data_IF_120500217087
#
_entry.id   IF_120500217087
#
_cell.length_a   1.000
_cell.length_b   1.000
_cell.length_c   1.000
_cell.angle_alpha   90.00
_cell.angle_beta   90.00
_cell.angle_gamma   90.00
#
_symmetry.space_group_name_H-M   'P 1'
#
loop_
_entity.id
_entity.type
_entity.pdbx_description
1 polymer ?
#
# COMPACT_ATOMS: atom_id res chain seq x y z
N UNK A 1 -5.18 -19.69 2.38
CA UNK A 1 -4.01 -20.01 3.19
C UNK A 1 -4.20 -19.43 4.88
N UNK A 2 -3.94 -21.12 5.73
CA UNK A 2 -3.91 -21.34 6.99
C UNK A 2 -3.03 -20.16 7.42
N UNK A 3 -2.82 -19.02 8.29
CA UNK A 3 -1.44 -18.46 9.25
C UNK A 3 -1.65 -19.34 10.12
N UNK A 4 -0.32 -19.92 10.29
CA UNK A 4 0.14 -20.94 11.50
C UNK A 4 -0.34 -20.24 13.01
N UNK A 5 -0.93 -20.84 13.68
CA UNK A 5 -1.28 -20.50 15.05
C UNK A 5 -0.27 -19.90 15.88
N UNK A 6 0.82 -19.98 15.66
CA UNK A 6 2.36 -19.79 16.54
C UNK A 6 2.34 -17.95 16.26
N UNK A 7 1.70 -17.94 14.98
CA UNK A 7 1.89 -16.15 14.75
C UNK A 7 0.83 -15.15 14.70
N UNK A 8 -0.57 -16.07 15.04
CA UNK A 8 -1.34 -15.32 15.28
C UNK A 8 -1.51 -13.93 16.46
N UNK A 9 -0.77 -14.16 17.55
CA UNK A 9 -0.42 -13.32 18.60
C UNK A 9 0.90 -12.73 18.52
N UNK A 10 1.55 -12.64 18.04
CA UNK A 10 2.64 -11.54 17.19
C UNK A 10 2.32 -10.19 16.89
N UNK A 11 2.71 -8.92 17.27
CA UNK A 11 2.85 -7.99 16.81
C UNK A 11 3.00 -8.08 15.38
N UNK A 12 2.21 -6.93 14.61
CA UNK A 12 2.59 -7.38 12.80
C UNK A 12 2.60 -5.30 12.81
N UNK A 13 2.33 -5.60 11.35
CA UNK A 13 2.43 -3.98 10.57
C UNK A 13 1.45 -4.16 9.34
N UNK A 14 0.72 -3.66 9.25
CA UNK A 14 -0.46 -3.43 7.94
C UNK A 14 0.31 -1.96 7.27
N UNK A 15 0.82 -2.63 6.10
CA UNK A 15 1.05 -1.57 5.09
C UNK A 15 -0.28 -1.55 3.91
N UNK A 16 -0.64 -0.34 3.39
CA UNK A 16 -2.21 -0.12 3.02
C UNK A 16 -1.64 1.19 1.55
N UNK A 17 -2.23 0.52 0.44
CA UNK A 17 -2.33 1.63 -0.68
C UNK A 17 -3.48 2.04 -1.36
N UNK A 18 -3.81 2.62 -0.67
CA UNK A 18 -5.89 3.37 -0.87
C UNK A 18 -6.01 3.74 -2.37
N UNK A 19 -6.77 3.08 -2.73
CA UNK A 19 -7.45 3.74 -4.42
C UNK A 19 -8.79 3.36 -4.21
N UNK A 20 -9.90 4.25 -5.05
CA UNK A 20 -11.31 4.02 -4.90
C UNK A 20 -11.77 2.75 -5.60
N UNK A 21 -10.46 2.14 -6.60
CA UNK A 21 -10.91 0.74 -6.88
C UNK A 21 -10.11 -0.47 -6.27
N UNK A 22 -9.25 -0.32 -6.45
CA UNK A 22 -8.45 -1.36 -5.25
C UNK A 22 -7.40 -1.29 -4.35
N UNK A 23 -7.52 -1.28 -3.28
CA UNK A 23 -6.43 -1.27 -1.94
C UNK A 23 -5.66 -2.23 -1.82
N UNK A 24 -4.47 -1.84 -2.15
CA UNK A 24 -3.02 -3.27 -1.90
C UNK A 24 -2.93 -3.15 -0.27
N UNK A 25 -2.74 -4.57 0.10
CA UNK A 25 -2.87 -4.61 1.09
C UNK A 25 -1.57 -5.92 1.74
N UNK A 26 -0.31 -5.28 2.38
CA UNK A 26 0.50 -6.18 2.79
C UNK A 26 1.17 -6.52 4.17
N UNK A 27 1.09 -7.83 4.93
CA UNK A 27 1.41 -7.81 6.57
C UNK A 27 2.56 -8.31 6.62
N UNK A 28 3.02 -7.37 7.14
CA UNK A 28 4.78 -7.63 7.93
C UNK A 28 4.62 -7.71 8.95
N UNK A 29 5.80 -8.88 9.65
CA UNK A 29 6.23 -9.09 11.36
C UNK A 29 6.59 -7.64 11.26
N UNK A 30 6.22 -7.53 12.99
CA UNK A 30 6.89 -6.21 13.69
C UNK A 30 7.87 -5.57 13.43
N UNK A 31 9.09 -6.29 13.08
CA UNK A 31 10.36 -5.79 12.16
C UNK A 31 10.21 -4.53 11.32
N UNK A 32 9.44 -5.20 10.23
CA UNK A 32 9.35 -4.59 9.07
C UNK A 32 9.96 -5.15 7.93
N UNK A 33 10.80 -6.60 8.81
CA UNK A 33 11.58 -7.30 7.77
C UNK A 33 11.26 -8.19 6.53
N UNK A 34 9.76 -8.77 6.87
CA UNK A 34 9.41 -10.47 6.89
C UNK A 34 7.93 -9.89 6.40
N UNK A 35 7.77 -10.12 5.51
CA UNK A 35 6.86 -10.23 4.68
C UNK A 35 6.05 -11.20 5.33
N UNK A 36 4.90 -11.05 5.37
CA UNK A 36 3.58 -12.40 5.91
C UNK A 36 2.17 -12.55 5.03
N UNK A 37 2.15 -11.58 4.59
CA UNK A 37 1.06 -12.14 3.15
C UNK A 37 1.14 -10.72 2.85
N UNK A 38 0.98 -11.01 1.01
CA UNK A 38 0.73 -9.64 -0.10
C UNK A 38 -0.64 -10.07 -0.50
N UNK A 39 -1.57 -9.02 -0.63
CA UNK A 39 -2.30 -9.23 -1.28
C UNK A 39 -3.01 -7.93 -1.72
N UNK A 40 -4.13 -7.82 -2.08
CA UNK A 40 -5.28 -6.82 -2.61
C UNK A 40 -6.62 -7.21 -2.29
N UNK A 41 -7.68 -6.00 -2.31
CA UNK A 41 -8.81 -6.00 -2.15
C UNK A 41 -9.43 -4.75 -2.93
N UNK A 42 -10.34 -5.80 -3.61
CA UNK A 42 -11.02 -4.52 -4.91
C UNK A 42 -12.53 -4.86 -4.66
N UNK A 43 -13.37 -3.99 -4.09
CA UNK A 43 -14.79 -4.19 -3.49
C UNK A 43 -15.84 -4.05 -4.69
N UNK A 44 -16.68 -4.77 -5.02
CA UNK A 44 -17.57 -4.64 -6.29
C UNK A 44 -18.74 -4.42 -5.47
N UNK A 45 -19.04 -3.32 -6.13
CA UNK A 45 -20.76 -2.82 -5.80
C UNK A 45 -21.23 -3.27 -6.41
N UNK A 46 -22.97 -3.90 -6.42
CA UNK A 46 -24.28 -3.97 -7.32
C UNK A 46 -25.48 -4.06 -6.57
N UNK A 47 -26.08 -3.39 -6.99
CA UNK A 47 -26.23 -2.09 -8.25
C UNK A 47 -25.21 -0.95 -7.72
N UNK A 48 -24.94 -0.54 -8.91
CA UNK A 48 -24.00 0.60 -8.60
C UNK A 48 -25.04 2.06 -8.55
N UNK A 49 -24.29 2.58 -6.98
CA UNK A 49 -25.13 3.77 -6.50
C UNK A 49 -25.66 4.81 -7.56
N UNK A 50 -26.40 5.49 -7.72
CA UNK A 50 -26.07 6.49 -8.47
C UNK A 50 -24.88 7.97 -7.59
N UNK A 51 -25.36 8.18 -6.25
CA UNK A 51 -24.32 8.70 -5.40
C UNK A 51 -22.59 8.28 -4.99
N UNK A 52 -22.46 9.14 -5.17
CA UNK A 52 -20.73 8.89 -5.44
C UNK A 52 -20.41 8.42 -3.67
N UNK A 53 -20.48 9.58 -2.98
CA UNK A 53 -20.50 9.31 -1.47
C UNK A 53 -21.31 8.33 -1.01
N UNK A 54 -22.75 7.76 -1.69
CA UNK A 54 -22.82 6.12 -1.24
C UNK A 54 -21.85 5.10 -1.75
N UNK A 55 -21.77 5.08 -2.94
CA UNK A 55 -20.47 4.52 -3.06
C UNK A 55 -19.48 3.92 -2.53
N UNK A 56 -18.90 5.24 -2.00
CA UNK A 56 -17.47 4.88 -1.43
C UNK A 56 -18.48 4.56 -0.23
N UNK A 57 -19.36 4.53 0.60
CA UNK A 57 -19.66 3.84 1.90
C UNK A 57 -20.07 2.49 1.80
N UNK A 58 -20.24 2.30 0.75
CA UNK A 58 -20.51 0.67 0.54
C UNK A 58 -19.81 -0.20 0.36
N UNK A 59 -18.61 0.51 -0.57
CA UNK A 59 -17.00 -0.07 -0.61
C UNK A 59 -16.40 0.00 0.86
N UNK A 60 -16.33 1.08 1.80
CA UNK A 60 -15.84 1.20 3.12
C UNK A 60 -16.43 -0.03 3.53
N UNK A 61 -17.94 0.04 4.25
CA UNK A 61 -18.68 -1.47 5.10
C UNK A 61 -17.75 -3.08 3.91
N UNK A 62 -17.51 -2.99 2.90
CA UNK A 62 -17.43 -4.15 2.16
C UNK A 62 -15.82 -4.37 2.51
N UNK A 63 -14.97 -3.08 2.62
CA UNK A 63 -13.69 -3.68 3.48
C UNK A 63 -13.76 -3.97 4.69
N UNK A 64 -14.50 -3.29 5.39
CA UNK A 64 -14.56 -3.46 6.90
C UNK A 64 -14.63 -4.90 7.10
N UNK A 65 -15.36 -5.41 6.77
CA UNK A 65 -15.55 -7.38 6.96
C UNK A 65 -14.40 -7.76 6.35
N UNK A 66 -14.08 -6.96 5.87
CA UNK A 66 -12.14 -7.55 5.33
C UNK A 66 -11.34 -7.82 6.35
N UNK A 67 -11.22 -6.35 6.66
CA UNK A 67 -10.70 -6.19 7.81
C UNK A 67 -10.69 -6.73 9.39
N UNK A 68 -12.32 -6.97 9.15
CA UNK A 68 -12.48 -7.98 10.40
C UNK A 68 -11.71 -9.19 10.95
N UNK A 69 -11.44 -9.65 9.29
CA UNK A 69 -10.55 -11.16 9.08
C UNK A 69 -9.44 -10.93 9.84
N UNK A 70 -9.22 -9.97 10.49
CA UNK A 70 -7.46 -9.74 11.22
C UNK A 70 -7.44 -9.36 12.08
N UNK A 71 -8.55 -8.39 12.68
CA UNK A 71 -8.74 -7.95 14.38
C UNK A 71 -7.58 -8.75 14.97
N UNK A 72 -8.36 -10.29 15.17
CA UNK A 72 -7.14 -11.25 16.31
C UNK A 72 -5.79 -11.31 15.66
N UNK A 73 -5.18 -10.53 14.41
CA UNK A 73 -3.75 -11.09 13.89
C UNK A 73 -2.76 -10.03 15.00
N UNK A 74 -2.91 -9.47 15.91
CA UNK A 74 -1.65 -8.47 16.65
C UNK A 74 -1.17 -7.47 15.63
N UNK A 75 -2.48 -7.18 14.91
CA UNK A 75 -2.04 -5.67 13.87
C UNK A 75 -1.75 -4.33 15.37
N UNK A 76 -0.25 -3.93 15.01
CA UNK A 76 0.00 -2.67 16.60
C UNK A 76 0.55 -1.41 15.52
N UNK A 77 0.66 -1.66 14.65
CA UNK A 77 1.00 -0.31 13.10
C UNK A 77 0.12 -0.55 12.05
N UNK A 78 -0.29 0.68 11.58
CA UNK A 78 -1.10 0.83 10.04
C UNK A 78 -0.23 1.72 9.74
N UNK A 79 0.53 1.36 8.21
CA UNK A 79 1.33 2.08 7.39
C UNK A 79 0.47 2.85 6.12
N UNK A 80 0.11 3.93 6.03
CA UNK A 80 -0.81 3.90 4.55
C UNK A 80 -0.03 5.10 3.49
N UNK A 81 0.45 4.64 2.59
CA UNK A 81 0.40 5.83 1.20
C UNK A 81 -0.32 6.98 1.26
N UNK A 82 0.67 7.68 1.36
CA UNK A 82 -0.27 9.16 1.34
C UNK A 82 -0.62 9.77 0.20
N UNK A 83 -2.33 9.62 -0.36
CA UNK A 83 -2.88 9.93 -1.17
C UNK A 83 -2.24 10.96 -2.47
N UNK A 84 -1.84 10.82 -3.26
CA UNK A 84 -1.31 11.73 -4.49
C UNK A 84 -2.60 13.20 -4.38
N UNK A 85 -2.09 14.34 -3.96
CA UNK A 85 -2.59 15.75 -3.93
C UNK A 85 -2.50 16.21 -5.05
N UNK A 86 -1.55 15.96 -5.22
CA UNK A 86 -1.30 16.83 -7.01
C UNK A 86 -1.99 16.43 -8.23
N UNK A 87 -2.67 16.03 -8.37
CA UNK A 87 -3.79 15.86 -9.38
C UNK A 87 -3.89 17.15 -10.15
N UNK A 88 -4.24 17.71 -11.39
CA UNK A 88 -5.52 18.22 -11.82
C UNK A 88 -6.41 18.17 -11.88
N UNK A 89 -6.81 16.83 -11.29
CA UNK A 89 -8.65 16.74 -11.16
C UNK A 89 -9.09 16.59 -9.39
N UNK A 90 -9.22 18.23 -9.00
CA UNK A 90 -9.59 18.32 -7.74
C UNK A 90 -10.43 17.73 -6.99
N UNK A 91 -11.66 17.12 -8.02
CA UNK A 91 -12.89 16.27 -7.68
C UNK A 91 -12.57 14.57 -7.66
N UNK A 92 -11.14 14.10 -8.23
CA UNK A 92 -10.90 12.82 -8.20
C UNK A 92 -10.02 12.79 -6.58
N UNK A 93 -9.00 14.20 -6.35
CA UNK A 93 -8.52 14.38 -4.64
C UNK A 93 -9.61 14.67 -3.55
N UNK A 94 -10.18 15.02 -3.86
CA UNK A 94 -11.66 14.91 -2.72
C UNK A 94 -12.37 13.65 -2.72
N UNK A 95 -12.52 12.63 -3.79
CA UNK A 95 -13.02 11.26 -3.41
C UNK A 95 -12.32 10.77 -2.86
N UNK A 96 -10.71 10.80 -3.16
CA UNK A 96 -9.71 9.67 -2.81
C UNK A 96 -9.40 10.43 -1.16
N UNK A 97 -9.69 11.19 -0.74
CA UNK A 97 -9.39 11.98 0.72
C UNK A 97 -10.28 11.13 1.68
N UNK A 98 -12.12 11.60 0.88
CA UNK A 98 -12.79 10.88 1.55
C UNK A 98 -12.95 9.24 1.82
N UNK A 99 -12.27 8.89 1.08
CA UNK A 99 -12.76 7.28 0.98
C UNK A 99 -11.29 7.37 2.30
N UNK A 100 -10.05 7.90 2.28
CA UNK A 100 -9.13 7.56 2.92
C UNK A 100 -9.50 7.56 4.42
N UNK A 101 -10.39 8.75 4.64
CA UNK A 101 -10.78 9.48 5.86
C UNK A 101 -11.82 8.14 6.41
N UNK A 102 -12.26 7.53 5.87
CA UNK A 102 -13.36 6.65 5.91
C UNK A 102 -12.57 4.94 6.53
N UNK A 103 -11.92 4.51 5.62
CA UNK A 103 -10.52 3.51 5.98
C UNK A 103 -10.09 3.60 7.36
N UNK A 104 -8.95 5.12 7.29
CA UNK A 104 -8.52 5.45 8.73
C UNK A 104 -9.52 4.86 9.68
N UNK A 105 -10.78 5.50 9.61
CA UNK A 105 -11.81 5.38 10.78
C UNK A 105 -12.29 3.87 11.27
N UNK A 106 -12.63 3.10 10.03
CA UNK A 106 -12.74 1.49 10.15
C UNK A 106 -10.97 1.06 10.88
N UNK A 107 -9.97 1.32 10.51
CA UNK A 107 -8.81 0.86 10.92
C UNK A 107 -8.61 1.45 12.74
N UNK A 108 -8.97 2.67 12.75
CA UNK A 108 -9.28 2.53 14.47
C UNK A 108 -9.83 2.07 14.95
N UNK A 109 -10.74 1.63 14.51
CA UNK A 109 -12.11 1.02 14.96
C UNK A 109 -12.14 -0.32 15.60
N UNK A 110 -11.05 -0.99 14.64
CA UNK A 110 -11.31 -2.46 14.59
C UNK A 110 -9.79 -3.28 15.53
N UNK A 111 -9.14 -2.12 15.07
CA UNK A 111 -7.35 -2.15 15.75
C UNK A 111 -7.12 -1.60 16.73
N UNK A 112 -7.60 -0.75 17.08
CA UNK A 112 -7.57 0.77 18.49
C UNK A 112 -6.44 1.52 17.99
N UNK A 113 -5.75 1.40 16.32
CA UNK A 113 -4.55 2.15 16.09
C UNK A 113 -4.85 3.40 14.55
N UNK A 114 -3.66 4.30 15.06
CA UNK A 114 -3.92 5.58 14.39
C UNK A 114 -3.06 5.36 12.86
N UNK A 115 -3.53 5.28 12.02
CA UNK A 115 -2.23 5.02 10.76
C UNK A 115 -1.82 6.12 10.62
N UNK A 116 -0.48 5.60 10.29
CA UNK A 116 0.61 6.72 10.04
C UNK A 116 0.88 6.75 8.13
N UNK A 117 0.85 8.40 8.02
CA UNK A 117 0.78 8.39 6.34
C UNK A 117 2.85 8.59 5.90
N UNK A 118 2.89 7.51 5.12
CA UNK A 118 4.18 7.88 4.24
C UNK A 118 3.95 8.19 2.96
N UNK A 119 4.67 9.81 2.56
CA UNK A 119 4.60 9.92 1.24
C UNK A 119 5.06 8.78 -0.32
N UNK A 120 4.60 9.05 -1.10
CA UNK A 120 5.30 8.46 -2.09
C UNK A 120 6.80 8.32 -2.51
N UNK A 121 7.14 9.59 -2.29
CA UNK A 121 8.47 9.51 -2.03
C UNK A 121 9.37 9.02 -1.43
N UNK A 122 9.06 9.47 -0.14
CA UNK A 122 9.76 8.95 1.57
C UNK A 122 9.32 7.16 0.86
N UNK A 123 8.35 6.72 0.85
CA UNK A 123 8.41 5.30 0.78
C UNK A 123 9.39 4.78 -0.40
N UNK A 124 9.61 5.17 -1.05
CA UNK A 124 10.27 4.46 -2.27
C UNK A 124 11.61 4.94 -2.25
N UNK A 125 12.07 6.40 -1.99
CA UNK A 125 13.00 6.63 -1.54
C UNK A 125 13.94 6.02 -0.52
N UNK A 126 13.27 5.47 0.75
CA UNK A 126 13.74 4.69 1.62
C UNK A 126 14.00 3.44 1.48
N UNK A 127 12.70 2.79 0.88
CA UNK A 127 12.39 1.47 0.53
C UNK A 127 14.03 0.99 -0.31
N UNK A 128 13.75 1.70 -1.43
CA UNK A 128 15.35 1.37 -2.51
C UNK A 128 15.83 2.84 -2.88
N UNK A 129 16.81 2.47 -2.28
CA UNK A 129 17.47 3.57 -2.06
C UNK A 129 18.50 4.69 -3.57
N UNK A 130 18.89 3.04 -4.73
CA UNK A 130 18.83 3.02 -6.07
C UNK A 130 17.96 3.59 -6.76
N UNK A 131 16.61 4.08 -6.33
CA UNK A 131 15.81 4.62 -6.95
C UNK A 131 16.26 6.27 -7.32
N UNK A 132 17.13 6.33 -6.33
CA UNK A 132 17.54 8.00 -6.21
C UNK A 132 18.79 8.60 -7.06
N UNK A 133 18.78 9.10 -7.68
CA UNK A 133 19.86 9.45 -8.56
C UNK A 133 19.71 10.90 -9.50
N UNK A 134 21.06 11.02 -9.85
CA UNK A 134 20.78 12.47 -10.51
C UNK A 134 20.07 12.69 -11.78
N UNK A 135 19.42 13.42 -12.47
CA UNK A 135 18.83 14.28 -13.03
C UNK A 135 19.22 14.74 -14.22
N UNK A 136 18.79 15.53 -15.68
CA UNK A 136 19.76 16.21 -16.66
C UNK A 136 20.06 17.53 -15.63
N UNK A 137 19.80 18.05 -14.59
CA UNK A 137 20.23 18.97 -13.79
C UNK A 137 21.46 18.38 -12.66
N UNK A 138 21.80 17.58 -12.68
CA UNK A 138 22.43 16.83 -11.57
C UNK A 138 21.54 16.77 -10.23
N UNK A 139 20.58 17.25 -10.20
CA UNK A 139 19.72 17.07 -8.87
C UNK A 139 19.44 15.60 -8.79
N UNK A 140 19.58 14.47 -7.27
CA UNK A 140 19.22 14.03 -7.15
C UNK A 140 17.71 13.85 -6.82
N UNK A 141 16.84 12.90 -7.77
CA UNK A 141 15.29 12.75 -7.70
C UNK A 141 15.06 11.56 -7.48
N UNK A 142 14.14 11.09 -7.58
CA UNK A 142 13.28 9.56 -7.83
C UNK A 142 13.67 9.50 -9.26
N UNK A 143 14.19 8.39 -9.11
CA UNK A 143 14.03 7.46 -11.07
C UNK A 143 15.10 8.70 -11.53
N UNK A 144 16.20 9.06 -11.33
CA UNK A 144 17.01 10.10 -11.49
C UNK A 144 17.80 8.95 -12.24
N UNK A 145 18.49 9.12 -13.78
CA UNK A 145 19.12 8.12 -14.14
C UNK A 145 18.56 7.28 -14.74
N UNK A 146 17.43 6.92 -14.43
CA UNK A 146 16.41 5.96 -15.83
C UNK A 146 15.68 6.80 -16.76
N UNK A 147 16.04 5.98 -17.78
CA UNK A 147 15.11 6.74 -19.22
C UNK A 147 13.57 7.06 -19.04
N UNK A 148 13.45 8.29 -19.11
CA UNK A 148 12.46 9.35 -19.40
C UNK A 148 11.07 8.49 -19.37
N UNK A 149 11.17 7.50 -20.37
CA UNK A 149 10.03 6.90 -20.66
C UNK A 149 9.43 5.22 -20.13
N UNK A 150 10.79 5.12 -18.66
CA UNK A 150 10.36 4.01 -17.53
C UNK A 150 8.99 4.02 -16.89
N UNK A 151 8.50 2.26 -17.57
CA UNK A 151 7.45 2.15 -16.42
C UNK A 151 8.07 2.30 -14.88
N UNK A 152 7.62 3.41 -13.95
CA UNK A 152 7.93 3.45 -12.64
C UNK A 152 7.21 2.53 -11.75
N UNK A 153 5.73 1.94 -12.57
CA UNK A 153 5.37 1.00 -11.73
C UNK A 153 5.69 -0.25 -11.87
N UNK A 154 6.63 -1.04 -12.95
CA UNK A 154 7.29 -1.57 -13.58
C UNK A 154 8.60 -2.19 -12.54
N UNK A 155 9.50 -0.84 -12.39
CA UNK A 155 10.44 -0.56 -11.73
C UNK A 155 10.05 -0.99 -10.08
N UNK A 156 9.39 -0.12 -9.24
CA UNK A 156 8.56 -0.91 -7.85
C UNK A 156 8.52 -2.47 -7.78
N UNK A 157 7.85 -2.35 -8.80
CA UNK A 157 7.28 -4.09 -8.82
C UNK A 157 8.32 -5.01 -8.79
N UNK A 158 9.01 -4.60 -9.82
CA UNK A 158 10.68 -5.51 -9.68
C UNK A 158 11.36 -5.67 -8.37
N UNK A 159 11.51 -4.48 -7.86
CA UNK A 159 12.36 -4.18 -6.57
C UNK A 159 11.41 -4.97 -5.65
N UNK A 160 10.14 -4.86 -5.50
CA UNK A 160 9.65 -5.63 -4.67
C UNK A 160 9.73 -7.08 -4.53
N UNK A 161 9.63 -7.65 -5.78
CA UNK A 161 9.55 -9.35 -6.33
C UNK A 161 11.05 -9.45 -5.53
N UNK A 162 12.27 -8.68 -5.79
CA UNK A 162 13.51 -8.78 -5.69
C UNK A 162 13.81 -9.29 -4.15
N UNK A 163 12.92 -8.34 -3.22
CA UNK A 163 13.41 -8.56 -1.86
C UNK A 163 11.97 -9.55 -0.87
N UNK A 164 11.18 -9.50 -1.76
CA UNK A 164 10.12 -10.80 -0.91
C UNK A 164 9.89 -11.77 -2.81
N UNK A 165 10.65 -12.83 -2.92
CA UNK A 165 10.52 -13.52 -3.93
C UNK A 165 9.47 -14.36 -3.61
N UNK A 166 9.05 -14.70 -2.58
CA UNK A 166 7.94 -15.65 -2.52
C UNK A 166 6.67 -15.29 -2.56
N UNK A 167 6.41 -14.14 -3.13
CA UNK A 167 5.03 -13.80 -3.56
C UNK A 167 4.62 -14.42 -4.41
N UNK A 168 3.26 -14.57 -4.42
CA UNK A 168 2.88 -15.06 -5.81
C UNK A 168 1.76 -14.21 -6.41
N UNK A 169 2.51 -13.38 -6.95
CA UNK A 169 1.72 -12.73 -8.11
C UNK A 169 0.93 -12.67 -9.14
N UNK A 170 -0.34 -11.76 -9.12
CA UNK A 170 -1.17 -11.81 -10.20
C UNK A 170 -1.06 -11.81 -11.58
N UNK A 171 -1.36 -13.19 -12.51
CA UNK A 171 -1.23 -12.91 -14.17
C UNK A 171 -2.49 -12.74 -14.60
N UNK A 172 -3.13 -12.08 -15.82
CA UNK A 172 -3.99 -12.52 -16.43
C UNK A 172 -3.95 -13.55 -17.12
N UNK A 173 -4.80 -14.51 -17.95
CA UNK A 173 -4.67 -15.17 -19.11
C UNK A 173 -3.54 -15.27 -19.87
N UNK A 174 -2.78 -14.17 -20.01
CA UNK A 174 -1.84 -13.73 -21.51
C UNK A 174 -0.73 -13.83 -20.65
N UNK A 175 -0.45 -14.36 -19.54
CA UNK A 175 0.66 -14.00 -18.61
C UNK A 175 1.45 -12.78 -18.21
N UNK A 176 0.04 -11.93 -18.51
CA UNK A 176 0.74 -10.36 -18.01
C UNK A 176 0.70 -9.87 -16.41
N UNK A 177 1.36 -9.20 -15.98
CA UNK A 177 1.00 -8.93 -14.64
C UNK A 177 -0.51 -8.16 -14.31
N UNK A 178 -1.22 -8.41 -13.29
CA UNK A 178 -2.57 -7.55 -13.25
C UNK A 178 -2.31 -6.23 -12.36
N UNK A 179 -2.65 -5.33 -12.59
CA UNK A 179 -2.82 -3.78 -11.94
C UNK A 179 -2.92 -4.16 -10.50
N UNK A 180 -3.25 -4.88 -10.28
CA UNK A 180 -3.42 -4.52 -8.85
C UNK A 180 -2.27 -5.12 -7.70
N UNK A 181 -1.24 -6.17 -8.75
CA UNK A 181 0.44 -5.97 -8.23
C UNK A 181 1.07 -4.63 -8.06
N UNK A 182 0.85 -3.86 -8.82
CA UNK A 182 1.00 -2.12 -8.32
C UNK A 182 0.88 -1.75 -6.99
N UNK A 183 -0.79 -1.91 -6.92
CA UNK A 183 -1.33 -1.47 -5.95
C UNK A 183 -0.75 -2.08 -4.75
N UNK A 184 -0.43 -4.00 -4.83
CA UNK A 184 0.26 -4.45 -3.43
C UNK A 184 1.93 -4.04 -3.24
N UNK A 185 1.93 -3.54 -4.58
CA UNK A 185 3.56 -3.34 -4.44
C UNK A 185 4.36 -2.32 -3.75
N UNK A 186 2.78 -0.89 -3.63
CA UNK A 186 3.22 0.19 -2.88
C UNK A 186 2.70 0.10 -1.93
N UNK A 187 1.87 -1.30 -1.67
CA UNK A 187 1.70 -1.42 0.00
C UNK A 187 2.67 -1.82 0.96
N UNK A 188 3.68 -3.01 0.24
CA UNK A 188 4.54 -3.20 0.79
C UNK A 188 6.27 -2.36 0.80
N UNK A 189 5.64 -1.36 -0.35
CA UNK A 189 7.13 -0.60 -0.85
C UNK A 189 6.97 1.04 0.83
N UNK A 190 5.70 1.35 1.02
CA UNK A 190 4.74 1.57 2.16
C UNK A 190 5.92 1.25 3.45
N UNK A 191 5.33 0.22 3.94
CA UNK A 191 5.99 -0.41 4.99
C UNK A 191 7.49 -0.61 5.28
N UNK A 192 8.48 -0.83 3.56
CA UNK A 192 9.81 -1.39 4.05
C UNK A 192 10.27 0.43 4.24
N UNK A 193 9.79 1.05 3.24
CA UNK A 193 10.45 2.88 3.45
C UNK A 193 9.88 3.61 4.69
N UNK A 194 8.89 3.26 5.34
CA UNK A 194 8.90 3.61 7.08
C UNK A 194 10.15 3.10 7.70
N UNK A 195 10.32 1.54 7.47
CA UNK A 195 11.01 1.04 8.71
C UNK A 195 12.45 1.36 8.56
N UNK A 196 12.89 1.87 7.07
CA UNK A 196 14.03 1.78 6.41
C UNK A 196 14.39 3.34 6.97
N UNK A 197 13.43 4.10 6.75
CA UNK A 197 13.28 5.97 7.47
C UNK A 197 13.46 5.88 8.64
N UNK A 198 13.14 5.26 9.62
CA UNK A 198 13.17 5.37 11.04
C UNK A 198 14.74 4.74 11.78
N UNK A 199 14.94 4.00 10.79
CA UNK A 199 16.07 3.00 11.13
C UNK A 199 17.72 4.15 10.62
N UNK A 200 17.10 4.92 9.96
CA UNK A 200 18.14 5.75 10.10
C UNK A 200 18.25 6.99 10.50
N UNK A 201 17.20 7.68 11.27
CA UNK A 201 16.76 8.56 11.68
C UNK A 201 17.14 9.04 13.35
N UNK A 202 17.67 6.83 13.62
CA UNK A 202 18.37 6.83 15.03
C UNK A 202 19.15 6.15 14.80
N UNK A 203 20.34 6.96 13.89
CA UNK A 203 21.65 6.76 13.44
C UNK A 203 21.91 8.48 13.78
#
# INVERSE_FOLDING_TARGET
MSIDVKFKNKPKILGLDISTKTIGFALFDISGSKLLELTHFSPKIKPQPEDKLEELMMKANTFQRHLEGYKDMGITRVIIEEPLLNSNNIYTVGTLLRYNTMICKLIYDIFEVVPTFISTYNARKYAFPDLVGPNDKGRNVLFGGYPKDIDKKQVIWDHVNDVCPDVQWLYDKNGKLKKENFDMSDAATAVIGHFNMIKQLDK
#
